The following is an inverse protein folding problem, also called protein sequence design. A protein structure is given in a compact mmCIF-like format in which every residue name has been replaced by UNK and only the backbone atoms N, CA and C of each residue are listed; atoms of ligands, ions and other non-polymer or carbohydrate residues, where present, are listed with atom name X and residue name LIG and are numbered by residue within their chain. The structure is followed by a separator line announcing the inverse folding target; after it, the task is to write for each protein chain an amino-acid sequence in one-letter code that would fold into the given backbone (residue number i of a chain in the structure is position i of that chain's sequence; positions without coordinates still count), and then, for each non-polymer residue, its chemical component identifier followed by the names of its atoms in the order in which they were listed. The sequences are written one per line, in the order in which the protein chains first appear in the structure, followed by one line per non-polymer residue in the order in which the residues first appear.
data_IF_591242712475
#
_entry.id   IF_591242712475
#
_cell.length_a   1.000
_cell.length_b   1.000
_cell.length_c   1.000
_cell.angle_alpha   90.00
_cell.angle_beta   90.00
_cell.angle_gamma   90.00
#
_symmetry.space_group_name_H-M   'P 1'
#
loop_
_entity.id
_entity.type
_entity.pdbx_description
1 polymer ?
#
# COMPACT_ATOMS: atom_id res chain seq x y z
N UNK A 1 11.17 -5.68 -15.59
CA UNK A 1 10.81 -4.19 -14.91
C UNK A 1 9.57 -4.21 -14.54
N UNK A 2 9.32 -3.67 -13.00
CA UNK A 2 7.87 -3.80 -12.54
C UNK A 2 7.35 -2.77 -13.11
N UNK A 3 6.46 -3.21 -14.05
CA UNK A 3 5.12 -2.35 -14.50
C UNK A 3 4.36 -1.72 -13.09
N UNK A 4 4.47 -0.62 -12.59
CA UNK A 4 3.38 0.45 -11.41
C UNK A 4 2.19 0.84 -12.72
N UNK A 5 0.92 0.16 -12.10
CA UNK A 5 0.18 0.38 -12.92
C UNK A 5 -1.12 1.65 -12.53
N UNK A 6 -1.36 1.47 -11.10
CA UNK A 6 -1.17 3.30 -10.30
C UNK A 6 -0.44 2.88 -9.17
N UNK A 7 -0.57 4.42 -8.46
CA UNK A 7 -0.02 4.76 -7.19
C UNK A 7 -0.91 5.68 -6.10
N UNK A 8 -1.00 5.92 -5.00
CA UNK A 8 -1.41 6.83 -4.44
C UNK A 8 -1.06 6.43 -2.89
N UNK A 9 -0.98 7.68 -2.42
CA UNK A 9 -0.23 8.11 -0.93
C UNK A 9 -1.53 8.49 -0.19
N UNK A 10 -1.24 8.77 1.30
CA UNK A 10 -1.68 9.47 1.95
C UNK A 10 -1.20 10.80 2.69
N UNK A 11 -2.47 11.63 3.51
CA UNK A 11 -1.12 12.93 3.67
C UNK A 11 -0.34 12.35 5.21
N UNK A 12 0.30 13.23 5.16
CA UNK A 12 1.66 12.93 6.18
C UNK A 12 0.84 13.09 8.10
N UNK A 13 1.07 11.61 8.91
CA UNK A 13 0.71 11.89 9.80
C UNK A 13 1.86 12.42 10.61
N UNK A 14 2.13 13.88 11.36
CA UNK A 14 2.96 13.86 12.42
C UNK A 14 3.18 13.49 13.54
N UNK A 15 4.11 13.25 14.51
CA UNK A 15 4.69 12.95 15.79
C UNK A 15 3.71 11.84 16.14
N UNK A 16 3.78 10.81 15.32
CA UNK A 16 2.97 9.01 15.51
C UNK A 16 3.79 8.49 15.09
N UNK A 17 4.21 7.19 16.30
CA UNK A 17 4.82 5.86 15.99
C UNK A 17 4.01 4.76 15.59
N UNK A 18 2.82 5.48 15.77
CA UNK A 18 1.62 4.12 15.12
C UNK A 18 0.52 5.09 14.60
N UNK A 19 0.94 5.65 13.53
CA UNK A 19 0.03 6.63 12.29
C UNK A 19 -1.46 5.43 11.86
N UNK A 20 -2.54 6.07 12.51
CA UNK A 20 -3.53 5.41 11.85
C UNK A 20 -4.34 6.66 10.50
N UNK A 21 -4.47 6.11 9.50
CA UNK A 21 -4.72 6.84 8.19
C UNK A 21 -6.10 7.07 7.93
N UNK A 22 -6.80 5.75 8.12
CA UNK A 22 -8.09 5.47 7.92
C UNK A 22 -8.98 6.45 6.63
N UNK A 23 -7.35 6.27 5.37
CA UNK A 23 -7.55 6.46 3.92
C UNK A 23 -8.42 5.43 3.03
N UNK A 24 -9.35 5.74 1.72
CA UNK A 24 -9.24 4.50 1.41
C UNK A 24 -8.77 5.04 -0.24
N UNK A 25 -8.37 4.28 -0.85
CA UNK A 25 -7.91 4.58 -2.21
C UNK A 25 -8.90 3.48 -3.13
N UNK A 26 -9.09 3.97 -4.44
CA UNK A 26 -9.76 3.17 -5.15
C UNK A 26 -8.57 3.15 -6.76
N UNK A 27 -8.54 2.19 -7.09
CA UNK A 27 -7.69 2.10 -8.35
C UNK A 27 -8.44 0.19 -9.39
N UNK A 28 -8.86 1.60 -10.77
CA UNK A 28 -9.73 1.05 -11.71
C UNK A 28 -8.91 -0.33 -12.24
N UNK A 29 -9.05 -1.41 -12.87
CA UNK A 29 -8.03 -2.62 -13.27
C UNK A 29 -9.09 -3.41 -14.03
N UNK A 30 -8.89 -3.63 -15.02
CA UNK A 30 -9.91 -4.85 -15.80
C UNK A 30 -9.70 -6.28 -14.73
N UNK A 31 -10.83 -6.46 -14.96
CA UNK A 31 -10.52 -8.10 -14.25
C UNK A 31 -10.05 -9.67 -14.76
N UNK A 32 -9.61 -9.50 -15.72
CA UNK A 32 -8.91 -10.28 -16.60
C UNK A 32 -7.34 -10.59 -15.55
N UNK A 33 -7.09 -9.44 -15.74
CA UNK A 33 -5.88 -8.98 -15.46
C UNK A 33 -5.70 -8.91 -13.69
N UNK A 34 -6.53 -8.88 -13.08
CA UNK A 34 -6.14 -8.61 -11.72
C UNK A 34 -5.25 -9.19 -10.85
N UNK A 35 -5.51 -10.76 -11.31
CA UNK A 35 -4.90 -11.54 -10.53
C UNK A 35 -3.76 -11.61 -11.03
N UNK A 36 -3.19 -10.92 -11.76
CA UNK A 36 -1.81 -10.79 -12.36
C UNK A 36 -0.66 -9.83 -10.94
N UNK A 37 -1.82 -9.11 -10.99
CA UNK A 37 -1.13 -7.88 -10.01
C UNK A 37 -0.93 -7.91 -8.90
N UNK A 38 0.00 -7.30 -7.58
CA UNK A 38 0.72 -6.83 -6.48
C UNK A 38 0.48 -6.01 -6.09
N UNK A 39 -0.12 -5.67 -4.84
CA UNK A 39 -0.18 -4.27 -3.98
C UNK A 39 0.76 -4.28 -3.47
N UNK A 40 1.67 -3.09 -3.21
CA UNK A 40 2.62 -3.10 -2.43
C UNK A 40 1.94 -1.74 -2.22
N UNK A 41 2.52 -2.07 -0.57
CA UNK A 41 1.76 -1.12 0.31
C UNK A 41 3.45 -0.61 1.29
N UNK A 42 4.06 0.78 0.81
CA UNK A 42 5.36 1.23 1.73
C UNK A 42 5.11 1.92 2.60
N UNK A 43 5.60 1.73 3.65
CA UNK A 43 5.68 3.08 4.99
C UNK A 43 6.63 3.77 4.46
N UNK A 44 6.26 5.14 4.57
CA UNK A 44 7.85 6.02 4.73
C UNK A 44 7.81 6.79 5.34
N UNK A 45 8.95 7.03 6.29
CA UNK A 45 9.28 8.44 7.15
C UNK A 45 9.77 9.24 6.92
N UNK A 46 8.75 10.48 6.74
CA UNK A 46 8.75 11.89 6.21
C UNK A 46 9.75 12.30 7.68
N UNK A 47 11.08 13.04 7.39
CA UNK A 47 11.44 14.36 7.94
C UNK A 47 11.70 15.49 7.34
N UNK A 48 11.30 16.46 7.89
CA UNK A 48 11.53 17.92 6.86
C UNK A 48 12.94 18.05 6.34
N UNK A 49 13.61 17.81 6.81
CA UNK A 49 15.14 18.20 6.29
C UNK A 49 16.24 16.99 5.28
N UNK A 50 15.48 15.84 5.19
CA UNK A 50 16.32 14.56 4.44
C UNK A 50 14.92 13.86 3.69
N UNK A 51 14.03 14.48 3.87
CA UNK A 51 12.95 13.55 2.87
C UNK A 51 11.96 12.63 3.05
N UNK A 52 11.69 11.44 2.66
CA UNK A 52 10.86 10.55 2.71
C UNK A 52 12.02 9.22 2.38
N UNK A 53 11.77 8.50 3.88
CA UNK A 53 12.69 7.30 3.45
C UNK A 53 12.11 5.79 3.78
N UNK A 54 12.10 5.19 3.13
CA UNK A 54 11.20 4.01 3.36
C UNK A 54 11.31 3.32 4.57
N UNK A 55 10.27 3.01 5.20
CA UNK A 55 10.63 2.12 6.48
C UNK A 55 10.65 0.94 6.11
N UNK A 56 9.86 0.28 5.07
CA UNK A 56 9.67 -1.21 4.99
C UNK A 56 8.08 -0.97 3.98
N UNK A 57 7.82 -2.60 3.64
CA UNK A 57 6.40 -2.23 2.98
C UNK A 57 6.06 -3.90 2.92
N UNK A 58 4.99 -4.01 2.92
CA UNK A 58 3.76 -5.24 2.76
C UNK A 58 3.65 -5.03 1.37
N UNK A 59 3.76 -6.70 0.66
CA UNK A 59 3.67 -7.09 -0.49
C UNK A 59 2.26 -7.94 -0.47
N UNK A 60 0.76 -7.69 -1.39
CA UNK A 60 0.29 -8.24 -1.47
C UNK A 60 -0.34 -8.95 -2.88
N UNK A 61 -0.16 -10.19 -3.20
CA UNK A 61 -0.42 -10.61 -4.74
C UNK A 61 -1.94 -10.73 -4.32
N UNK A 62 -2.92 -10.40 -5.58
CA UNK A 62 -4.04 -10.31 -5.79
C UNK A 62 -4.32 -11.28 -5.95
N UNK A 63 -3.96 -12.14 -6.76
CA UNK A 63 -4.53 -13.39 -7.07
C UNK A 63 -4.33 -14.71 -5.24
N UNK A 64 -3.96 -14.06 -4.17
CA UNK A 64 -4.09 -15.09 -2.82
C UNK A 64 -4.72 -14.15 -2.31
N UNK A 65 -5.78 -13.24 -2.71
CA UNK A 65 -6.51 -12.66 -1.98
C UNK A 65 -8.20 -12.87 -2.26
N UNK A 66 -9.05 -12.99 -1.21
CA UNK A 66 -10.41 -12.92 -1.91
C UNK A 66 -11.17 -11.04 -2.23
N UNK A 67 -11.41 -11.37 -3.70
CA UNK A 67 -11.93 -9.37 -4.12
C UNK A 67 -13.19 -9.52 -3.76
N UNK A 68 -13.84 -11.06 -3.51
CA UNK A 68 -15.54 -10.92 -3.73
C UNK A 68 -16.05 -10.52 -2.24
N UNK A 69 -15.05 -10.20 -1.49
CA UNK A 69 -15.45 -9.89 0.00
C UNK A 69 -14.24 -9.23 0.79
N UNK A 70 -15.04 -8.53 1.79
CA UNK A 70 -13.82 -7.25 2.42
C UNK A 70 -13.07 -8.09 3.86
N UNK A 71 -12.09 -7.99 3.19
CA UNK A 71 -10.69 -8.48 3.57
C UNK A 71 -10.00 -7.80 4.53
N UNK A 72 -9.43 -7.96 6.02
CA UNK A 72 -8.58 -7.24 6.80
C UNK A 72 -8.22 -8.28 7.12
N UNK A 73 -6.55 -7.33 7.04
CA UNK A 73 -5.35 -8.62 7.40
C UNK A 73 -4.61 -7.26 8.30
N UNK A 74 -3.63 -8.27 8.85
CA UNK A 74 -2.20 -7.08 9.69
C UNK A 74 -0.95 -8.33 8.98
N UNK A 75 0.00 -7.99 8.86
CA UNK A 75 1.36 -7.93 8.60
C UNK A 75 2.45 -7.22 8.94
N UNK A 76 3.78 -7.64 9.15
CA UNK A 76 4.97 -6.61 9.62
C UNK A 76 5.03 -6.44 8.38
N UNK A 77 6.19 -5.37 8.64
CA UNK A 77 6.49 -4.63 7.51
C UNK A 77 7.94 -5.85 7.09
N UNK A 78 8.33 -6.06 5.93
CA UNK A 78 9.40 -6.41 4.83
C UNK A 78 10.46 -5.17 4.69
#
# INVERSE_FOLDING_TARGET
MNNIKASSKTSTRRASSAPVFNQTFRFEVEDDEVTQYLLRLTMYDRHPQNGEKAVGAVIVPLNAVDLCSDATMSRDLQ
#
